data_IF_342191688838
#
_entry.id   IF_342191688838
#
_cell.length_a   1.000
_cell.length_b   1.000
_cell.length_c   1.000
_cell.angle_alpha   90.00
_cell.angle_beta   90.00
_cell.angle_gamma   90.00
#
_symmetry.space_group_name_H-M   'P 1'
#
loop_
_entity.id
_entity.type
_entity.pdbx_description
1 polymer ?
#
# COMPACT_ATOMS: atom_id res chain seq x y z
N UNK A 1 -11.10 16.44 -34.98
CA UNK A 1 -10.25 15.70 -34.71
C UNK A 1 -8.83 16.63 -34.32
N UNK A 2 -8.82 17.14 -33.12
CA UNK A 2 -8.10 17.93 -32.46
C UNK A 2 -7.37 17.53 -31.34
N UNK A 3 -6.10 16.88 -31.20
CA UNK A 3 -5.12 16.03 -29.88
C UNK A 3 -4.83 17.66 -29.54
N UNK A 4 -4.96 18.04 -28.28
CA UNK A 4 -4.33 19.03 -27.50
C UNK A 4 -3.18 18.12 -26.56
N UNK A 5 -2.17 18.77 -26.53
CA UNK A 5 -0.69 18.16 -26.40
C UNK A 5 -0.80 18.67 -24.79
N UNK A 6 -0.47 17.28 -24.13
CA UNK A 6 -0.23 17.21 -22.53
C UNK A 6 1.32 18.49 -22.34
N UNK A 7 0.45 19.64 -21.29
CA UNK A 7 1.67 20.36 -20.66
C UNK A 7 3.30 19.80 -20.32
N UNK A 8 4.40 19.45 -20.78
CA UNK A 8 5.16 19.15 -20.12
C UNK A 8 5.89 20.85 -19.22
N UNK A 9 6.08 20.87 -18.08
CA UNK A 9 6.81 21.93 -17.06
C UNK A 9 8.19 20.87 -16.92
N UNK A 10 8.88 21.89 -17.39
CA UNK A 10 10.31 21.82 -17.66
C UNK A 10 10.74 22.99 -16.80
N UNK A 11 11.50 22.60 -15.15
CA UNK A 11 12.25 24.09 -14.75
C UNK A 11 13.38 23.88 -14.90
N UNK A 12 14.16 24.95 -15.43
CA UNK A 12 15.38 24.99 -15.70
C UNK A 12 16.39 25.90 -14.56
N UNK A 13 16.65 25.23 -13.53
CA UNK A 13 17.28 25.69 -12.56
C UNK A 13 18.77 25.98 -13.37
N UNK A 14 19.57 27.18 -13.56
CA UNK A 14 20.65 27.54 -13.89
C UNK A 14 21.85 27.15 -13.06
N UNK A 15 22.32 26.40 -13.08
CA UNK A 15 23.93 26.73 -11.33
C UNK A 15 24.99 26.74 -13.09
N UNK A 16 26.05 27.86 -12.80
CA UNK A 16 27.09 28.00 -13.79
C UNK A 16 28.17 26.49 -13.81
N UNK A 17 27.85 26.88 -15.06
CA UNK A 17 29.35 25.50 -15.67
C UNK A 17 29.01 24.62 -15.59
N UNK A 18 27.65 23.60 -15.58
CA UNK A 18 28.01 22.46 -16.08
C UNK A 18 26.32 22.24 -15.92
N UNK A 19 25.58 21.99 -17.27
CA UNK A 19 24.19 21.95 -17.64
C UNK A 19 24.15 20.47 -17.15
N UNK A 20 24.18 20.34 -16.06
CA UNK A 20 22.88 18.73 -15.12
C UNK A 20 21.44 18.68 -15.42
N UNK A 21 20.85 17.96 -16.69
CA UNK A 21 20.00 18.02 -16.81
C UNK A 21 19.49 17.11 -15.86
N UNK A 22 18.65 17.70 -14.71
CA UNK A 22 17.59 16.53 -13.89
C UNK A 22 16.81 16.86 -14.53
N UNK A 23 16.57 15.42 -15.58
CA UNK A 23 15.27 14.45 -15.60
C UNK A 23 14.40 14.25 -13.97
N UNK A 24 13.98 15.24 -13.38
CA UNK A 24 12.71 14.37 -12.35
C UNK A 24 12.19 14.02 -12.89
N UNK A 25 12.38 12.44 -13.41
CA UNK A 25 11.14 11.12 -13.49
C UNK A 25 10.48 11.12 -12.07
N UNK A 26 8.96 11.93 -12.00
CA UNK A 26 8.16 12.00 -11.36
C UNK A 26 7.62 10.44 -10.64
N UNK A 27 7.55 10.39 -9.10
CA UNK A 27 7.51 9.50 -9.13
C UNK A 27 6.04 9.10 -9.35
N UNK A 28 5.93 7.65 -9.88
CA UNK A 28 4.62 6.81 -10.08
C UNK A 28 3.63 6.17 -9.13
N UNK A 29 2.52 6.62 -9.21
CA UNK A 29 1.89 5.90 -7.97
C UNK A 29 0.83 5.06 -8.32
N UNK A 30 1.21 3.85 -7.81
CA UNK A 30 0.69 2.32 -7.77
C UNK A 30 -0.19 1.89 -7.29
N UNK A 31 -0.75 2.61 -6.42
CA UNK A 31 -1.81 2.22 -5.12
C UNK A 31 -2.69 1.70 -5.59
N UNK A 32 -3.32 1.36 -6.90
CA UNK A 32 -4.50 0.65 -7.25
C UNK A 32 -3.84 -0.77 -7.63
N UNK A 33 -3.00 -0.96 -8.39
CA UNK A 33 -2.26 -2.00 -8.21
C UNK A 33 -1.79 -2.76 -7.37
N UNK A 34 -1.51 -2.05 -5.95
CA UNK A 34 -0.50 -2.72 -4.53
C UNK A 34 -1.91 -2.85 -3.94
N UNK A 35 -2.88 -2.06 -3.97
CA UNK A 35 -4.40 -2.08 -3.33
C UNK A 35 -5.25 -3.46 -3.76
N UNK A 36 -4.61 -3.94 -4.72
CA UNK A 36 -5.47 -5.24 -5.91
C UNK A 36 -3.99 -6.45 -5.48
N UNK A 37 -3.34 -6.13 -4.96
CA UNK A 37 -2.21 -7.75 -4.72
C UNK A 37 -2.67 -7.67 -3.38
N UNK A 38 -2.26 -6.65 -2.57
CA UNK A 38 -2.73 -7.14 -0.98
C UNK A 38 -4.15 -7.94 -0.55
N UNK A 39 -5.03 -7.25 -1.16
CA UNK A 39 -6.53 -7.88 -1.42
C UNK A 39 -6.67 -9.35 -1.75
N UNK A 40 -5.75 -9.47 -2.34
CA UNK A 40 -5.67 -11.07 -2.76
C UNK A 40 -4.72 -11.93 -1.59
N UNK A 41 -3.65 -11.25 -1.20
CA UNK A 41 -2.69 -12.03 0.02
C UNK A 41 -3.23 -11.90 1.20
N UNK A 42 -4.07 -11.37 1.37
CA UNK A 42 -4.91 -10.68 2.72
C UNK A 42 -6.33 -11.72 2.59
N UNK A 43 -6.75 -12.47 1.52
CA UNK A 43 -8.12 -12.67 1.30
C UNK A 43 -7.63 -14.61 2.21
N UNK A 44 -8.84 -15.29 3.15
CA UNK A 44 -7.98 -16.27 3.54
C UNK A 44 -7.08 -16.18 4.29
N UNK A 45 -6.49 -14.94 4.99
CA UNK A 45 -5.35 -15.27 6.08
C UNK A 45 -5.62 -15.70 6.88
N UNK A 46 -5.25 -16.66 7.37
CA UNK A 46 -5.24 -17.36 8.47
C UNK A 46 -3.88 -16.93 9.45
N UNK A 47 -4.28 -15.89 10.61
CA UNK A 47 -3.69 -15.37 11.92
C UNK A 47 -3.47 -16.11 13.15
N UNK A 48 -4.42 -16.79 13.34
CA UNK A 48 -4.15 -18.08 14.04
C UNK A 48 -5.66 -19.26 14.02
N UNK A 49 -5.28 -20.68 14.45
CA UNK A 49 -6.11 -21.62 14.26
C UNK A 49 -7.72 -21.30 14.42
N UNK A 50 -8.63 -20.84 13.96
CA UNK A 50 -9.97 -21.32 13.71
C UNK A 50 -10.43 -19.79 13.58
N UNK A 51 -8.71 -18.61 13.34
CA UNK A 51 -9.74 -17.05 12.37
C UNK A 51 -9.19 -17.08 11.16
N UNK A 52 -10.14 -16.62 10.39
CA UNK A 52 -9.97 -16.51 8.80
C UNK A 52 -10.26 -15.23 8.57
N UNK A 53 -10.02 -14.65 7.92
CA UNK A 53 -9.81 -12.91 7.21
C UNK A 53 -10.67 -13.52 6.05
N UNK A 54 -11.63 -12.51 5.38
CA UNK A 54 -12.24 -12.43 4.61
C UNK A 54 -12.39 -11.11 3.81
N UNK A 55 -11.73 -10.90 2.67
CA UNK A 55 -10.67 -9.49 1.89
C UNK A 55 -13.04 -9.41 1.49
N UNK A 56 -13.60 -10.08 1.28
CA UNK A 56 -14.80 -9.89 0.57
C UNK A 56 -15.85 -9.40 1.54
N UNK A 57 -15.40 -9.43 3.01
CA UNK A 57 -16.10 -8.84 4.06
C UNK A 57 -16.30 -7.77 4.29
N UNK A 58 -15.52 -6.56 3.29
CA UNK A 58 -15.16 -5.07 3.71
C UNK A 58 -13.85 -4.99 4.24
N UNK A 59 -12.52 -5.44 3.65
CA UNK A 59 -11.46 -4.92 3.61
C UNK A 59 -11.54 -3.75 3.27
N UNK A 60 -10.57 -2.51 3.92
CA UNK A 60 -9.85 -1.51 3.55
C UNK A 60 -8.78 -0.80 3.91
N UNK A 61 -7.85 -0.73 2.25
CA UNK A 61 -7.31 0.12 2.65
C UNK A 61 -6.54 1.43 2.32
N UNK A 62 -5.57 2.37 3.18
CA UNK A 62 -5.57 3.48 3.23
C UNK A 62 -4.09 3.71 2.91
N UNK A 63 -4.42 4.84 2.47
CA UNK A 63 -2.55 5.31 1.83
C UNK A 63 -2.68 5.30 0.33
N UNK A 64 -0.81 5.45 0.68
CA UNK A 64 -0.49 5.63 -0.75
C UNK A 64 0.60 4.60 -1.14
N UNK A 65 1.05 4.27 -2.14
CA UNK A 65 2.42 3.34 -2.73
C UNK A 65 2.39 4.20 -4.01
N UNK A 66 3.78 4.54 -4.21
CA UNK A 66 4.59 5.38 -4.83
C UNK A 66 5.89 4.40 -5.87
N UNK A 67 6.38 4.75 -6.61
CA UNK A 67 7.64 4.42 -6.93
C UNK A 67 8.54 5.26 -7.70
N UNK A 68 9.66 5.85 -7.04
CA UNK A 68 10.38 7.11 -7.29
C UNK A 68 11.34 6.07 -7.92
N UNK A 69 12.44 7.02 -8.82
CA UNK A 69 13.52 6.74 -9.42
C UNK A 69 14.65 7.60 -9.48
N UNK A 70 15.72 7.47 -8.92
CA UNK A 70 16.66 8.05 -8.59
C UNK A 70 17.91 7.35 -8.53
N UNK A 71 18.73 8.01 -9.59
CA UNK A 71 20.06 7.99 -10.19
C UNK A 71 20.27 6.23 -10.65
N UNK A 72 18.43 6.21 -11.46
CA UNK A 72 18.71 4.81 -11.78
C UNK A 72 18.17 3.82 -11.47
N UNK A 73 17.96 3.87 -9.75
CA UNK A 73 17.30 2.91 -8.92
C UNK A 73 15.75 3.03 -8.56
N UNK A 74 15.16 2.51 -8.77
CA UNK A 74 13.67 2.38 -7.88
C UNK A 74 13.78 2.56 -6.13
N UNK A 75 12.94 3.03 -6.16
CA UNK A 75 12.97 2.99 -4.36
C UNK A 75 11.07 3.21 -4.30
N UNK A 76 10.68 2.06 -4.33
CA UNK A 76 9.11 1.80 -3.36
C UNK A 76 8.68 2.51 -2.39
N UNK A 77 7.88 3.74 -2.48
CA UNK A 77 7.74 4.45 -1.02
C UNK A 77 6.15 4.03 -0.39
N UNK A 78 6.12 2.81 0.73
CA UNK A 78 4.71 2.44 0.82
C UNK A 78 4.36 2.96 2.25
N UNK A 79 3.24 3.33 2.21
CA UNK A 79 2.71 3.82 3.21
C UNK A 79 1.00 3.91 3.35
N UNK A 80 0.86 2.26 3.75
CA UNK A 80 -0.34 1.41 3.49
C UNK A 80 -1.12 1.28 5.14
N UNK A 81 -2.55 1.70 4.97
CA UNK A 81 -2.76 0.95 6.75
C UNK A 81 -3.88 -0.12 5.76
N UNK A 82 -4.18 -1.48 6.43
CA UNK A 82 -5.09 -1.74 6.00
C UNK A 82 -6.09 -1.87 7.37
N UNK A 83 -7.30 -2.22 7.12
CA UNK A 83 -8.68 -2.85 7.96
C UNK A 83 -9.34 -4.06 7.36
N UNK A 84 -9.27 -5.08 8.07
CA UNK A 84 -9.67 -6.30 7.59
C UNK A 84 -10.54 -7.00 8.52
N UNK A 85 -11.60 -7.27 8.21
CA UNK A 85 -12.66 -8.06 9.06
C UNK A 85 -12.45 -9.63 9.13
N UNK A 86 -12.72 -10.12 10.36
CA UNK A 86 -12.02 -11.61 10.42
C UNK A 86 -13.36 -12.49 11.08
N UNK A 87 -13.51 -13.47 11.36
CA UNK A 87 -14.56 -14.24 11.41
C UNK A 87 -13.59 -15.73 12.16
N UNK A 88 -13.93 -16.67 13.19
CA UNK A 88 -13.43 -17.85 13.32
C UNK A 88 -14.26 -18.14 14.65
N UNK A 89 -13.54 -19.45 15.25
CA UNK A 89 -14.13 -19.75 16.35
C UNK A 89 -13.17 -20.98 17.17
N UNK A 90 -13.25 -21.05 18.55
CA UNK A 90 -12.59 -21.40 19.00
C UNK A 90 -13.39 -22.19 20.45
N UNK A 91 -13.00 -23.44 20.29
CA UNK A 91 -13.56 -24.34 21.60
C UNK A 91 -15.10 -23.86 21.01
N UNK A 92 -15.63 -23.91 19.81
CA UNK A 92 -17.66 -23.62 19.54
C UNK A 92 -17.39 -22.20 20.31
N UNK A 93 -16.98 -21.33 20.80
CA UNK A 93 -17.36 -20.23 20.74
C UNK A 93 -16.84 -19.24 19.47
N UNK A 94 -18.12 -18.74 18.62
CA UNK A 94 -17.91 -17.63 17.78
C UNK A 94 -17.11 -16.18 18.02
N UNK A 95 -16.35 -15.72 16.99
CA UNK A 95 -15.79 -14.31 17.28
C UNK A 95 -15.88 -13.82 15.60
N UNK A 96 -15.99 -12.44 15.89
CA UNK A 96 -15.92 -11.34 14.87
C UNK A 96 -15.17 -10.65 15.14
N UNK A 97 -14.34 -9.85 14.18
CA UNK A 97 -13.34 -8.63 14.39
C UNK A 97 -13.05 -8.30 13.11
N UNK A 98 -11.91 -7.10 13.57
CA UNK A 98 -11.12 -6.57 12.81
C UNK A 98 -9.76 -6.27 12.93
N UNK A 99 -9.12 -7.03 11.76
CA UNK A 99 -7.60 -6.84 11.87
C UNK A 99 -7.14 -5.40 11.70
N UNK A 100 -6.31 -4.77 12.16
CA UNK A 100 -5.44 -3.38 11.77
C UNK A 100 -4.25 -3.45 11.79
N UNK A 101 -3.49 -3.28 10.65
CA UNK A 101 -2.41 -3.25 10.26
C UNK A 101 -1.99 -2.07 9.92
N UNK A 102 -1.48 -0.80 10.90
CA UNK A 102 -1.55 0.43 11.04
C UNK A 102 0.03 1.10 9.77
N UNK A 103 0.75 0.03 9.98
CA UNK A 103 1.63 0.26 8.88
C UNK A 103 2.38 -0.58 8.45
N UNK A 104 1.97 -1.10 6.57
CA UNK A 104 2.39 -1.83 5.95
C UNK A 104 3.11 -1.05 5.06
N UNK A 105 5.01 -1.38 5.33
CA UNK A 105 5.78 -0.75 4.54
C UNK A 105 7.39 -1.84 4.65
N UNK A 106 7.77 -1.44 3.61
CA UNK A 106 9.16 -2.72 3.21
C UNK A 106 9.71 -2.88 4.73
N UNK A 107 10.02 -1.22 5.31
CA UNK A 107 11.05 -1.13 6.85
C UNK A 107 10.32 -2.21 7.70
N UNK A 108 8.60 -1.74 7.46
CA UNK A 108 8.12 -2.89 8.84
C UNK A 108 7.84 -4.24 8.70
N UNK A 109 7.91 -4.77 7.52
CA UNK A 109 7.47 -6.00 7.21
C UNK A 109 7.69 -7.27 7.70
N UNK A 110 8.99 -6.62 8.56
CA UNK A 110 10.10 -7.90 9.31
C UNK A 110 9.75 -7.60 10.64
N UNK A 111 9.09 -6.34 11.12
CA UNK A 111 8.25 -5.67 12.64
C UNK A 111 6.82 -5.67 12.66
N UNK A 112 6.19 -6.52 11.63
CA UNK A 112 4.78 -5.53 11.31
C UNK A 112 3.67 -6.12 12.54
N UNK A 113 3.20 -4.63 13.02
CA UNK A 113 2.34 -4.70 14.06
C UNK A 113 0.75 -5.22 13.64
N UNK A 114 0.20 -5.65 14.25
CA UNK A 114 -1.03 -6.43 13.98
C UNK A 114 -1.87 -6.04 15.44
N UNK A 115 -3.08 -5.00 14.98
CA UNK A 115 -3.72 -4.28 16.28
C UNK A 115 -5.28 -5.63 15.64
N UNK A 116 -5.46 -6.22 17.33
CA UNK A 116 -6.54 -7.12 16.79
C UNK A 116 -8.48 -6.41 17.37
N UNK A 117 -9.00 -6.12 16.84
CA UNK A 117 -10.68 -5.46 17.74
C UNK A 117 -11.32 -6.37 17.44
N UNK A 118 -11.88 -6.82 18.79
CA UNK A 118 -13.54 -7.97 18.77
C UNK A 118 -14.37 -7.28 18.75
N UNK A 119 -15.42 -7.50 17.63
CA UNK A 119 -16.68 -7.02 17.90
C UNK A 119 -17.83 -7.77 18.35
N UNK A 120 -18.43 -7.51 19.65
CA UNK A 120 -19.27 -8.56 20.37
C UNK A 120 -20.32 -8.89 19.85
#
# INVERSE_FOLDING_TARGET
RGRAGRARGVEEERWSGCAVRVTARMARTITLWATKQLSKALDQLQICEGFTSHWEGGGEVQGEVSVSERRGKQYPIYALEVRLPWAGAVDGVHSAGIFILPDVSVEMLDELEVVVEITE
#
